data_IF_654608953659
#
_entry.id   IF_654608953659
#
_cell.length_a   1.000
_cell.length_b   1.000
_cell.length_c   1.000
_cell.angle_alpha   90.00
_cell.angle_beta   90.00
_cell.angle_gamma   90.00
#
_symmetry.space_group_name_H-M   'P 1'
#
loop_
_entity.id
_entity.type
_entity.pdbx_description
1 polymer ?
#
# COMPACT_ATOMS: atom_id res chain seq x y z
N UNK A 1 -1.27 -9.68 -14.38
CA UNK A 1 -1.23 -8.34 -14.20
C UNK A 1 -0.55 -7.77 -13.36
N UNK A 2 0.56 -7.17 -13.30
CA UNK A 2 1.72 -6.57 -12.59
C UNK A 2 1.27 -5.37 -11.94
N UNK A 3 1.55 -5.47 -10.55
CA UNK A 3 0.82 -4.39 -9.40
C UNK A 3 1.72 -3.07 -9.72
N UNK A 4 1.19 -1.88 -9.69
CA UNK A 4 1.30 -0.63 -10.02
C UNK A 4 3.01 -0.98 -8.77
N UNK A 5 2.98 -1.36 -8.16
CA UNK A 5 4.25 -1.18 -7.48
C UNK A 5 4.68 -2.11 -8.05
N UNK A 6 4.89 -3.10 -8.48
CA UNK A 6 6.25 -3.95 -8.54
C UNK A 6 6.44 -3.23 -10.04
N UNK A 7 5.38 -2.71 -10.92
CA UNK A 7 6.11 -2.32 -12.15
C UNK A 7 6.90 -0.65 -11.71
N UNK A 8 6.35 -0.07 -10.49
CA UNK A 8 7.58 0.93 -9.69
C UNK A 8 9.17 0.61 -9.57
N UNK A 9 9.12 -0.72 -9.15
CA UNK A 9 10.59 -1.52 -8.51
C UNK A 9 10.83 -2.04 -9.58
N UNK A 10 10.26 -2.49 -10.53
CA UNK A 10 10.77 -2.99 -11.69
C UNK A 10 11.56 -1.55 -12.70
N UNK A 11 11.08 -0.53 -12.57
CA UNK A 11 11.71 0.64 -13.01
C UNK A 11 12.99 1.18 -12.09
N UNK A 12 12.65 1.21 -11.04
CA UNK A 12 13.46 1.74 -10.37
C UNK A 12 15.15 0.66 -10.20
N UNK A 13 15.16 -0.43 -10.27
CA UNK A 13 15.62 -1.54 -10.51
C UNK A 13 16.55 -1.37 -11.67
N UNK A 14 15.67 -0.66 -13.01
CA UNK A 14 16.67 -0.80 -14.43
C UNK A 14 17.59 0.73 -14.15
N UNK A 15 16.97 1.49 -13.44
CA UNK A 15 17.64 2.96 -13.32
C UNK A 15 18.97 2.81 -12.62
N UNK A 16 18.51 1.53 -11.34
CA UNK A 16 19.78 1.62 -11.04
C UNK A 16 20.79 0.58 -11.61
N UNK A 17 20.34 -0.27 -12.33
CA UNK A 17 21.06 -0.87 -13.38
C UNK A 17 22.13 -0.17 -14.37
N UNK A 18 21.32 0.43 -14.64
CA UNK A 18 21.97 1.82 -16.04
C UNK A 18 22.93 2.86 -15.30
N UNK A 19 23.02 3.58 -14.49
CA UNK A 19 22.99 4.04 -13.15
C UNK A 19 25.13 3.50 -13.05
N UNK A 20 24.81 2.25 -12.37
CA UNK A 20 25.76 1.07 -12.74
C UNK A 20 27.02 0.91 -13.59
N UNK A 21 25.83 0.19 -14.48
CA UNK A 21 26.85 0.45 -16.19
C UNK A 21 27.81 1.57 -16.66
N UNK A 22 26.81 2.84 -16.65
CA UNK A 22 27.28 4.24 -16.81
C UNK A 22 28.85 4.43 -16.26
N UNK A 23 28.49 4.01 -14.87
CA UNK A 23 29.87 4.54 -13.78
C UNK A 23 30.91 3.45 -13.80
N UNK A 24 30.70 2.48 -14.12
CA UNK A 24 31.69 1.31 -14.73
C UNK A 24 32.37 1.69 -16.18
N UNK A 25 31.80 1.96 -16.91
CA UNK A 25 32.12 2.34 -18.14
C UNK A 25 32.73 3.91 -18.37
N UNK A 26 32.05 4.50 -18.01
CA UNK A 26 32.82 6.00 -17.81
C UNK A 26 33.86 6.67 -16.75
N UNK A 27 33.63 5.76 -15.21
CA UNK A 27 34.37 6.34 -14.61
C UNK A 27 34.31 7.71 -13.72
N UNK A 28 33.05 8.59 -14.14
CA UNK A 28 33.22 9.80 -14.60
C UNK A 28 32.06 10.85 -13.44
N UNK A 29 30.97 10.01 -12.88
CA UNK A 29 30.06 10.85 -12.17
C UNK A 29 30.19 10.55 -10.65
N UNK A 30 31.54 10.26 -9.89
CA UNK A 30 31.79 10.66 -8.85
C UNK A 30 30.29 10.60 -7.55
N UNK A 31 30.13 11.48 -6.72
CA UNK A 31 28.98 11.85 -5.48
C UNK A 31 28.14 11.70 -6.47
N UNK A 32 27.41 12.34 -7.67
CA UNK A 32 26.22 12.07 -8.26
C UNK A 32 25.31 11.16 -8.59
N UNK A 33 26.01 9.96 -9.01
CA UNK A 33 25.83 8.65 -9.11
C UNK A 33 25.36 8.16 -7.92
N UNK A 34 26.11 8.28 -6.66
CA UNK A 34 25.57 7.88 -5.31
C UNK A 34 24.50 8.66 -4.86
N UNK A 35 24.57 9.98 -5.23
CA UNK A 35 23.12 10.93 -4.70
C UNK A 35 22.17 10.37 -5.56
N UNK A 36 22.45 10.08 -6.38
CA UNK A 36 20.76 9.27 -7.26
C UNK A 36 20.68 7.53 -7.22
N UNK A 37 21.75 7.01 -6.77
CA UNK A 37 21.23 5.57 -6.26
C UNK A 37 20.59 5.85 -4.83
N UNK A 38 21.14 6.47 -3.64
CA UNK A 38 20.39 6.74 -2.62
C UNK A 38 19.00 7.33 -2.67
N UNK A 39 18.73 8.52 -3.97
CA UNK A 39 17.24 8.36 -3.41
C UNK A 39 16.21 7.54 -3.95
N UNK A 40 17.01 6.95 -5.14
CA UNK A 40 16.18 5.51 -5.79
C UNK A 40 16.29 4.17 -4.73
N UNK A 41 17.11 4.22 -3.61
CA UNK A 41 16.69 3.64 -2.36
C UNK A 41 15.51 3.90 -1.63
N UNK A 42 15.85 5.47 -1.41
CA UNK A 42 14.99 5.99 -0.74
C UNK A 42 13.29 5.88 -1.08
N UNK A 43 13.73 6.14 -2.23
CA UNK A 43 11.43 5.85 -3.25
C UNK A 43 11.28 4.08 -2.87
N UNK A 44 11.97 3.75 -2.87
CA UNK A 44 12.13 1.87 -2.91
C UNK A 44 11.96 1.44 -1.56
N UNK A 45 12.26 2.21 -0.49
CA UNK A 45 12.14 1.99 1.17
C UNK A 45 10.50 2.84 1.37
N UNK A 46 10.45 3.76 0.59
CA UNK A 46 9.05 4.39 0.47
C UNK A 46 7.49 3.85 0.37
N UNK A 47 7.99 3.04 -0.93
CA UNK A 47 7.03 2.36 -1.40
C UNK A 47 6.54 1.19 -0.55
N UNK A 48 7.79 0.44 -0.01
CA UNK A 48 7.12 -0.60 1.03
C UNK A 48 6.77 -0.24 2.28
N UNK A 49 7.17 1.07 3.02
CA UNK A 49 6.78 1.70 4.22
C UNK A 49 4.87 2.14 3.84
N UNK A 50 4.97 2.68 2.51
CA UNK A 50 3.05 2.87 1.85
C UNK A 50 2.38 1.95 2.20
N UNK A 51 3.01 0.33 1.70
CA UNK A 51 2.36 -0.90 1.86
C UNK A 51 2.20 -1.50 3.61
N UNK A 52 3.14 -0.84 4.09
CA UNK A 52 2.94 -1.51 5.70
C UNK A 52 1.63 -0.74 6.43
N UNK A 53 2.05 0.58 5.61
CA UNK A 53 0.85 1.71 6.80
C UNK A 53 -0.48 1.38 5.60
N UNK A 54 -1.08 0.27 4.47
CA UNK A 54 -1.96 0.61 3.94
C UNK A 54 -2.40 -0.87 4.28
N UNK A 55 -1.53 -1.68 5.07
CA UNK A 55 -2.11 -3.02 5.38
C UNK A 55 -2.33 -2.39 6.99
N UNK A 56 -1.73 -1.97 7.71
CA UNK A 56 -2.46 -1.20 9.24
C UNK A 56 -3.28 -0.78 8.83
N UNK A 57 -3.73 -0.06 8.33
CA UNK A 57 -5.15 0.83 8.25
C UNK A 57 -6.38 -0.17 7.62
N UNK A 58 -5.94 -1.26 7.15
CA UNK A 58 -7.20 -2.03 6.64
C UNK A 58 -6.99 -2.82 7.66
N UNK A 59 -6.57 -3.19 8.66
CA UNK A 59 -6.39 -3.87 9.76
C UNK A 59 -7.52 -2.98 10.92
N UNK A 60 -6.77 -2.08 10.88
CA UNK A 60 -7.60 -0.67 11.88
C UNK A 60 -9.34 -0.66 11.30
N UNK A 61 -9.51 -0.78 10.04
CA UNK A 61 -10.79 -0.70 9.49
C UNK A 61 -11.73 -1.93 9.77
N UNK A 62 -10.74 -3.32 9.68
CA UNK A 62 -11.53 -4.63 10.38
C UNK A 62 -11.90 -4.07 11.59
N UNK A 63 -10.75 -4.24 12.72
CA UNK A 63 -11.99 -3.98 13.92
C UNK A 63 -12.60 -2.69 13.68
N UNK A 64 -12.48 -1.78 13.67
CA UNK A 64 -14.21 -1.12 13.60
C UNK A 64 -15.40 -1.78 13.15
N UNK A 65 -15.67 -2.35 11.83
CA UNK A 65 -16.24 -2.80 11.78
C UNK A 65 -16.53 -4.06 12.87
N UNK A 66 -15.66 -5.08 13.18
CA UNK A 66 -15.88 -5.82 14.10
C UNK A 66 -16.92 -4.90 15.82
N UNK A 67 -16.57 -3.95 16.08
CA UNK A 67 -16.81 -3.01 16.83
C UNK A 67 -18.54 -2.72 16.48
N UNK A 68 -18.75 -2.41 15.51
CA UNK A 68 -19.74 -1.97 14.44
C UNK A 68 -20.57 -3.71 14.70
N UNK A 69 -20.82 -4.21 14.17
CA UNK A 69 -21.49 -5.83 14.51
C UNK A 69 -21.24 -6.19 15.72
N UNK A 70 -20.64 -5.96 17.16
CA UNK A 70 -20.73 -6.08 18.36
C UNK A 70 -22.14 -5.11 18.63
N UNK A 71 -21.99 -3.65 18.54
CA UNK A 71 -23.23 -2.96 17.96
C UNK A 71 -24.31 -3.52 18.08
N UNK A 72 -24.48 -3.56 16.97
CA UNK A 72 -25.99 -4.34 16.16
C UNK A 72 -26.53 -5.09 17.26
N UNK A 73 -25.72 -6.47 17.64
CA UNK A 73 -26.09 -7.69 18.54
C UNK A 73 -26.92 -6.49 19.64
N UNK A 74 -26.45 -5.49 20.49
CA UNK A 74 -27.27 -4.61 21.09
C UNK A 74 -28.32 -3.57 21.01
N UNK A 75 -28.37 -3.72 19.43
CA UNK A 75 -29.20 -2.20 19.20
C UNK A 75 -30.74 -2.42 18.99
N UNK A 76 -31.91 -2.03 19.99
CA UNK A 76 -33.03 -2.20 19.80
C UNK A 76 -33.97 -1.55 18.92
N UNK A 77 -33.29 -0.70 18.13
CA UNK A 77 -34.17 -0.01 17.12
C UNK A 77 -33.81 -0.63 15.81
N UNK A 78 -34.55 -1.29 15.27
CA UNK A 78 -34.58 -1.94 14.04
C UNK A 78 -34.14 -0.93 13.11
N UNK A 79 -34.48 0.51 12.71
CA UNK A 79 -34.34 1.10 11.44
C UNK A 79 -32.97 1.09 11.64
N UNK A 80 -32.01 1.57 12.58
CA UNK A 80 -30.79 1.74 12.94
C UNK A 80 -29.85 0.63 12.73
N UNK A 81 -30.20 -0.70 13.15
CA UNK A 81 -30.12 -1.77 13.19
C UNK A 81 -29.84 -1.92 11.80
N UNK A 82 -30.94 -2.03 10.93
CA UNK A 82 -30.67 -2.45 9.08
C UNK A 82 -30.03 -1.63 8.46
N UNK A 83 -29.42 0.07 8.45
CA UNK A 83 -28.61 0.80 8.59
C UNK A 83 -27.18 0.55 8.58
N UNK A 84 -27.12 -0.01 9.62
CA UNK A 84 -25.84 -0.10 10.40
C UNK A 84 -25.58 -1.87 9.65
N UNK A 85 -26.37 -2.26 9.39
CA UNK A 85 -26.19 -3.52 8.61
C UNK A 85 -25.33 -3.36 7.08
N UNK A 86 -26.24 -2.44 6.74
CA UNK A 86 -26.09 -2.21 5.01
C UNK A 86 -24.76 -1.47 5.03
N UNK A 87 -24.66 -0.98 6.17
CA UNK A 87 -23.15 -0.04 6.14
C UNK A 87 -22.01 -1.12 6.09
N UNK A 88 -22.11 -2.33 7.70
CA UNK A 88 -21.06 -2.96 7.31
C UNK A 88 -20.68 -3.89 6.34
N UNK A 89 -22.04 -4.20 4.96
CA UNK A 89 -21.71 -5.59 3.82
C UNK A 89 -21.11 -3.75 2.76
N UNK A 90 -21.05 -2.77 3.14
CA UNK A 90 -20.65 -2.51 1.63
C UNK A 90 -18.99 -2.27 2.28
N UNK A 91 -18.93 -1.34 4.11
CA UNK A 91 -17.54 -1.24 4.05
C UNK A 91 -16.97 -3.26 3.63
N UNK A 92 -17.22 -4.34 4.10
CA UNK A 92 -16.63 -5.02 3.69
C UNK A 92 -16.37 -5.30 2.20
N UNK A 93 -17.38 -5.11 1.40
CA UNK A 93 -17.38 -5.37 -0.16
C UNK A 93 -15.48 -4.26 -0.03
N UNK A 94 -15.55 -3.35 0.21
CA UNK A 94 -14.96 -2.08 -0.15
C UNK A 94 -13.76 -2.65 0.24
N UNK A 95 -13.24 -2.90 1.24
CA UNK A 95 -12.08 -3.43 2.04
C UNK A 95 -11.26 -4.94 1.19
N UNK A 96 -12.47 -5.84 0.82
CA UNK A 96 -12.30 -6.89 0.36
C UNK A 96 -11.48 -6.32 -1.70
N UNK A 97 -12.05 -5.47 -2.02
CA UNK A 97 -11.70 -5.49 -3.36
C UNK A 97 -9.92 -4.67 -3.23
N UNK A 98 -10.26 -3.70 -2.11
CA UNK A 98 -8.69 -2.70 -1.54
C UNK A 98 -7.77 -3.58 -1.27
N UNK A 99 -8.26 -4.57 -1.03
CA UNK A 99 -7.12 -6.03 -0.47
C UNK A 99 -6.60 -6.70 -2.03
N UNK A 100 -7.41 -6.68 -2.59
CA UNK A 100 -7.15 -7.29 -3.87
C UNK A 100 -6.07 -6.38 -4.85
N UNK A 101 -6.26 -5.65 -5.14
CA UNK A 101 -5.48 -3.85 -5.31
C UNK A 101 -4.29 -4.00 -4.73
N UNK A 102 -3.85 -4.17 -3.70
CA UNK A 102 -2.81 -4.35 -2.60
C UNK A 102 -2.12 -5.32 -3.05
N UNK A 103 -2.88 -7.25 -3.36
CA UNK A 103 -1.68 -7.90 -3.83
C UNK A 103 -1.81 -7.88 -4.83
#
# INVERSE_FOLDING_TARGET
MQSTKEHILILLQRIKQALWEMDKAYGLAGDYFNSMQYEIDTIAINMANLIKFSKMHIESLKKLIDLLKIHIEQEENQVIREDLNNLINTLEKEIVNKIKKLN
#
